data_IF_472419061145
#
_entry.id   IF_472419061145
#
_cell.length_a   1.000
_cell.length_b   1.000
_cell.length_c   1.000
_cell.angle_alpha   90.00
_cell.angle_beta   90.00
_cell.angle_gamma   90.00
#
_symmetry.space_group_name_H-M   'P 1'
#
loop_
_entity.id
_entity.type
_entity.pdbx_description
1 polymer ?
#
# COMPACT_ATOMS: atom_id res chain seq x y z
N UNK A 1 -22.77 53.63 19.62
CA UNK A 1 -24.02 52.76 20.16
C UNK A 1 -25.52 53.52 19.68
N UNK A 2 -25.70 54.82 19.88
CA UNK A 2 -27.37 55.08 19.20
C UNK A 2 -27.69 54.78 17.73
N UNK A 3 -26.20 54.83 16.84
CA UNK A 3 -26.31 54.50 15.05
C UNK A 3 -26.97 52.67 14.87
N UNK A 4 -25.83 51.88 15.96
CA UNK A 4 -26.18 50.71 15.95
C UNK A 4 -27.42 50.31 15.80
N UNK A 5 -28.00 50.71 17.08
CA UNK A 5 -29.83 50.51 17.30
C UNK A 5 -30.71 50.91 16.64
N UNK A 6 -30.42 51.68 15.71
CA UNK A 6 -31.32 52.35 14.82
C UNK A 6 -31.27 51.62 13.59
N UNK A 7 -30.09 51.15 13.23
CA UNK A 7 -29.79 50.03 12.27
C UNK A 7 -30.33 48.32 12.35
N UNK A 8 -30.51 47.91 13.62
CA UNK A 8 -31.20 46.82 13.89
C UNK A 8 -32.31 47.25 13.97
N UNK A 9 -33.29 48.26 15.11
CA UNK A 9 -34.30 48.39 14.19
C UNK A 9 -34.92 48.44 13.28
N UNK A 10 -34.21 49.02 11.91
CA UNK A 10 -34.35 49.20 10.71
C UNK A 10 -35.00 47.93 9.72
N UNK A 11 -33.65 47.06 10.33
CA UNK A 11 -33.71 45.98 10.02
C UNK A 11 -34.80 45.08 9.89
N UNK A 12 -35.27 45.28 11.37
CA UNK A 12 -36.35 44.46 11.75
C UNK A 12 -37.64 44.64 11.62
N UNK A 13 -37.67 46.19 11.14
CA UNK A 13 -39.20 46.93 10.37
C UNK A 13 -38.73 46.25 9.25
N UNK A 14 -37.81 46.35 8.32
CA UNK A 14 -37.53 45.91 6.85
C UNK A 14 -38.42 44.54 6.69
N UNK A 15 -37.61 43.47 7.45
CA UNK A 15 -38.15 41.70 7.60
C UNK A 15 -39.00 41.66 7.79
N UNK A 16 -39.85 42.27 8.89
CA UNK A 16 -41.57 41.81 9.32
C UNK A 16 -42.43 42.70 7.86
N UNK A 17 -42.16 43.82 7.20
CA UNK A 17 -42.70 44.49 6.25
C UNK A 17 -43.02 43.66 5.11
N UNK A 18 -41.28 42.59 4.93
CA UNK A 18 -41.67 41.96 4.00
C UNK A 18 -41.41 40.67 3.97
N UNK A 19 -41.66 40.13 5.16
CA UNK A 19 -42.08 38.62 5.49
C UNK A 19 -42.17 37.65 4.88
N UNK A 20 -43.37 38.09 3.84
CA UNK A 20 -43.52 37.22 2.64
C UNK A 20 -42.57 37.27 1.23
N UNK A 21 -42.41 38.33 1.28
CA UNK A 21 -41.21 38.26 0.37
C UNK A 21 -39.76 37.14 0.13
N UNK A 22 -39.37 37.00 1.97
CA UNK A 22 -38.28 37.02 2.41
C UNK A 22 -38.66 34.95 2.32
N UNK A 23 -39.95 34.76 3.07
CA UNK A 23 -40.06 33.48 2.93
C UNK A 23 -40.08 32.62 1.87
N UNK A 24 -41.60 33.81 0.65
CA UNK A 24 -40.82 33.05 -1.00
C UNK A 24 -39.92 32.70 -1.49
N UNK A 25 -39.15 33.71 -1.14
CA UNK A 25 -37.59 33.58 -1.84
C UNK A 25 -36.98 32.62 -1.29
N UNK A 26 -36.74 32.57 0.27
CA UNK A 26 -36.08 31.28 0.88
C UNK A 26 -36.44 29.79 0.39
N UNK A 27 -38.22 29.71 0.00
CA UNK A 27 -39.09 28.35 -0.55
C UNK A 27 -38.66 28.08 -1.98
N UNK A 28 -38.72 29.47 -2.49
CA UNK A 28 -38.28 29.15 -4.07
C UNK A 28 -36.58 28.91 -4.15
N UNK A 29 -35.67 29.32 -3.55
CA UNK A 29 -34.67 28.49 -3.22
C UNK A 29 -34.37 26.97 -3.01
N UNK A 30 -35.02 26.82 -1.53
CA UNK A 30 -35.11 25.58 -1.69
C UNK A 30 -35.67 24.31 -2.42
N UNK A 31 -36.98 24.56 -3.09
CA UNK A 31 -37.44 24.26 -4.44
C UNK A 31 -36.59 23.76 -5.24
N UNK A 32 -35.51 24.63 -5.96
CA UNK A 32 -34.71 24.66 -6.77
C UNK A 32 -33.50 23.84 -6.35
N UNK A 33 -33.02 23.93 -5.24
CA UNK A 33 -31.94 23.47 -4.46
C UNK A 33 -32.43 21.51 -4.52
N UNK A 34 -33.50 21.17 -4.02
CA UNK A 34 -34.27 20.00 -3.95
C UNK A 34 -34.56 18.80 -5.27
N UNK A 35 -34.31 20.03 -6.00
CA UNK A 35 -34.67 20.05 -8.15
C UNK A 35 -32.87 19.19 -8.53
N UNK A 36 -32.33 20.75 -8.06
CA UNK A 36 -30.52 20.23 -8.56
C UNK A 36 -30.25 19.04 -7.63
N UNK A 37 -30.70 19.16 -6.34
CA UNK A 37 -30.09 17.78 -5.79
C UNK A 37 -30.34 16.24 -6.13
N UNK A 38 -31.13 16.47 -7.36
CA UNK A 38 -31.95 15.12 -7.51
C UNK A 38 -30.88 13.91 -8.33
N UNK A 39 -31.19 12.84 -8.25
CA UNK A 39 -30.78 11.87 -9.39
C UNK A 39 -30.40 12.31 -10.39
N UNK A 40 -30.79 13.04 -11.48
CA UNK A 40 -30.79 13.59 -12.72
C UNK A 40 -29.49 14.02 -12.84
N UNK A 41 -29.20 15.32 -11.73
CA UNK A 41 -27.87 16.39 -11.20
C UNK A 41 -26.93 15.43 -10.87
N UNK A 42 -27.04 14.96 -9.72
CA UNK A 42 -25.83 14.40 -8.57
C UNK A 42 -26.23 12.87 -8.72
N UNK A 43 -25.60 11.87 -9.22
CA UNK A 43 -25.55 10.75 -9.88
C UNK A 43 -25.53 10.32 -7.92
N UNK A 44 -26.63 8.79 -7.42
CA UNK A 44 -25.71 8.73 -6.38
C UNK A 44 -24.90 7.59 -6.07
N UNK A 45 -23.65 7.55 -5.36
CA UNK A 45 -23.10 7.07 -4.65
C UNK A 45 -22.97 5.62 -3.63
N UNK A 46 -22.79 4.86 -4.03
CA UNK A 46 -22.90 3.64 -3.08
C UNK A 46 -21.34 3.62 -2.34
N UNK A 47 -20.61 3.08 -1.22
CA UNK A 47 -19.79 2.91 -0.51
C UNK A 47 -19.54 1.57 -0.02
N UNK A 48 -18.52 0.97 -0.55
CA UNK A 48 -17.64 -0.72 -0.35
C UNK A 48 -16.89 -0.62 0.43
N UNK A 49 -16.44 -1.32 1.26
CA UNK A 49 -15.16 -1.34 2.47
C UNK A 49 -14.81 -2.85 2.59
N UNK A 50 -13.32 -2.80 2.06
CA UNK A 50 -12.59 -3.88 2.62
C UNK A 50 -11.62 -3.62 3.73
N UNK A 51 -11.86 -4.25 4.88
CA UNK A 51 -10.74 -4.50 5.98
C UNK A 51 -9.81 -5.51 6.22
N UNK A 52 -8.27 -5.46 6.11
CA UNK A 52 -7.48 -6.36 6.26
C UNK A 52 -6.31 -6.16 6.62
N UNK A 53 -5.83 -6.49 7.27
CA UNK A 53 -4.12 -6.66 7.71
C UNK A 53 -3.12 -7.13 6.41
N UNK A 54 -1.97 -6.54 6.73
CA UNK A 54 -0.83 -6.87 6.05
C UNK A 54 -0.36 -8.06 6.13
N UNK A 55 -0.22 -9.05 5.57
CA UNK A 55 1.17 -10.31 6.12
C UNK A 55 2.50 -9.94 6.49
N UNK A 56 3.18 -10.31 7.93
CA UNK A 56 4.41 -10.22 8.24
C UNK A 56 4.86 -10.73 7.36
N UNK A 57 5.81 -9.98 6.39
CA UNK A 57 6.85 -10.57 5.95
C UNK A 57 8.68 -10.21 5.63
N UNK A 58 8.74 -9.50 7.35
CA UNK A 58 10.49 -8.70 7.77
C UNK A 58 10.80 -10.46 8.63
N UNK A 59 10.28 -11.61 8.47
CA UNK A 59 11.17 -12.74 9.00
C UNK A 59 10.68 -13.74 8.62
N UNK A 60 11.86 -14.50 7.53
CA UNK A 60 12.07 -15.86 6.93
C UNK A 60 11.70 -16.53 8.49
N UNK A 61 12.36 -16.73 9.56
CA UNK A 61 12.06 -17.37 10.72
C UNK A 61 10.18 -17.89 10.95
N UNK A 62 9.57 -16.36 10.71
CA UNK A 62 8.42 -16.56 11.17
C UNK A 62 7.00 -17.41 10.53
N UNK A 63 7.95 -18.07 8.86
CA UNK A 63 6.81 -18.32 8.27
C UNK A 63 7.13 -20.22 8.59
N UNK A 64 8.19 -20.69 9.64
CA UNK A 64 8.48 -22.11 9.85
C UNK A 64 8.02 -22.45 11.24
N UNK A 65 8.14 -21.00 12.45
CA UNK A 65 7.26 -21.05 13.19
C UNK A 65 5.93 -20.38 13.39
N UNK A 66 4.57 -20.93 13.33
CA UNK A 66 3.55 -20.82 13.35
C UNK A 66 2.97 -19.91 14.32
N UNK A 67 3.54 -18.44 14.24
CA UNK A 67 3.31 -17.42 14.99
C UNK A 67 2.74 -16.23 13.93
N UNK A 68 1.38 -16.53 13.52
CA UNK A 68 0.83 -15.59 12.57
C UNK A 68 0.70 -13.95 13.04
N UNK A 69 2.01 -13.10 12.50
CA UNK A 69 1.71 -12.08 13.71
C UNK A 69 1.01 -11.25 12.37
N UNK A 70 0.24 -10.11 12.40
CA UNK A 70 -0.18 -9.43 11.62
C UNK A 70 1.12 -8.33 11.52
N UNK A 71 1.02 -7.30 9.93
CA UNK A 71 2.15 -6.57 9.98
C UNK A 71 2.74 -5.54 10.89
N UNK A 72 3.81 -5.64 11.07
CA UNK A 72 4.29 -4.08 11.90
C UNK A 72 4.23 -2.89 11.21
N UNK A 73 4.30 -1.97 11.57
CA UNK A 73 4.42 -0.31 11.67
C UNK A 73 4.81 -0.36 9.83
N UNK A 74 5.77 -0.84 10.09
CA UNK A 74 6.70 -0.72 8.81
C UNK A 74 5.85 -1.43 7.52
N UNK A 75 5.64 -2.41 8.25
CA UNK A 75 5.26 -3.09 6.72
C UNK A 75 3.82 -2.86 6.24
N UNK A 76 3.28 -2.26 7.32
CA UNK A 76 1.82 -1.42 6.71
C UNK A 76 1.99 0.21 6.15
N UNK A 77 2.95 0.74 6.24
CA UNK A 77 3.51 1.70 5.74
C UNK A 77 3.67 1.42 4.18
N UNK A 78 4.98 0.20 4.24
CA UNK A 78 5.30 -0.13 2.44
C UNK A 78 4.12 -0.88 2.05
N UNK A 79 3.02 -1.60 2.40
CA UNK A 79 1.73 -2.17 1.93
C UNK A 79 1.05 -0.68 1.58
N UNK A 80 1.09 0.40 1.96
CA UNK A 80 0.15 1.77 1.85
C UNK A 80 0.98 2.14 0.42
N UNK A 81 1.73 1.73 0.55
CA UNK A 81 2.85 2.33 -0.67
C UNK A 81 2.52 2.10 -1.72
N UNK A 82 2.63 0.49 -2.10
CA UNK A 82 2.24 -0.44 -2.79
C UNK A 82 0.73 -0.20 -2.87
N UNK A 83 0.01 -0.42 -2.53
CA UNK A 83 -1.52 -0.03 -2.46
C UNK A 83 -1.93 1.36 -3.45
N UNK A 84 -0.88 2.75 -3.43
CA UNK A 84 -1.27 3.79 -3.50
C UNK A 84 -0.62 3.86 -5.22
N UNK A 85 0.47 2.63 -5.16
CA UNK A 85 1.39 2.89 -6.49
C UNK A 85 0.44 3.06 -7.74
N UNK A 86 0.98 3.53 -8.72
CA UNK A 86 0.60 3.58 -10.19
C UNK A 86 0.30 2.29 -11.11
N UNK A 87 1.59 1.05 -10.33
CA UNK A 87 1.27 -0.24 -10.85
C UNK A 87 -0.44 -0.79 -10.57
N UNK A 88 -0.89 -0.19 -8.80
CA UNK A 88 -2.11 -0.96 -8.44
C UNK A 88 -3.40 0.14 -9.11
N UNK A 89 -2.97 0.74 -9.17
CA UNK A 89 -3.86 1.76 -10.06
C UNK A 89 -4.28 1.53 -11.66
N UNK A 90 -3.05 1.93 -12.27
CA UNK A 90 -3.31 1.40 -13.71
C UNK A 90 -3.64 -0.23 -14.28
N UNK A 91 -3.91 -1.08 -12.62
CA UNK A 91 -4.53 -2.37 -13.39
C UNK A 91 -5.56 -2.59 -12.80
N UNK A 92 -6.34 -1.84 -11.75
CA UNK A 92 -7.30 -1.27 -11.79
C UNK A 92 -8.45 -0.80 -12.75
N UNK A 93 -7.69 0.15 -13.09
CA UNK A 93 -8.16 1.30 -14.57
C UNK A 93 -8.44 0.30 -15.23
N UNK A 94 -7.62 -0.76 -15.64
CA UNK A 94 -7.22 -1.73 -17.15
C UNK A 94 -8.79 -2.55 -16.67
N UNK A 95 -8.63 -3.22 -15.58
CA UNK A 95 -9.36 -4.26 -15.40
C UNK A 95 -10.83 -4.21 -15.42
N UNK A 96 -10.82 -2.79 -14.74
CA UNK A 96 -12.40 -2.44 -15.13
C UNK A 96 -12.97 -1.42 -16.07
N UNK A 97 -11.95 -0.88 -16.79
CA UNK A 97 -12.30 -0.29 -17.99
C UNK A 97 -12.53 1.10 -17.19
N UNK A 98 -12.31 1.68 -16.26
CA UNK A 98 -12.58 3.01 -15.72
C UNK A 98 -12.43 4.17 -16.54
N UNK A 99 -11.59 4.26 -17.37
CA UNK A 99 -11.62 5.00 -18.52
C UNK A 99 -12.91 5.58 -19.06
N UNK A 100 -13.86 4.35 -19.72
CA UNK A 100 -14.86 4.38 -19.85
C UNK A 100 -16.38 4.47 -19.02
N UNK A 101 -15.95 3.94 -17.77
CA UNK A 101 -16.71 3.86 -16.78
C UNK A 101 -17.01 5.43 -16.34
N UNK A 102 -16.20 5.91 -15.97
CA UNK A 102 -15.98 7.59 -15.47
C UNK A 102 -16.38 8.32 -16.77
N UNK A 103 -16.01 8.14 -17.96
CA UNK A 103 -16.29 8.86 -19.37
C UNK A 103 -15.57 10.10 -19.04
N UNK A 104 -14.48 9.50 -19.27
CA UNK A 104 -13.09 10.09 -19.45
C UNK A 104 -12.84 10.28 -20.84
N UNK A 105 -12.49 11.27 -21.19
CA UNK A 105 -12.43 11.88 -22.49
C UNK A 105 -10.90 11.88 -23.13
N UNK A 106 -10.84 10.89 -23.86
CA UNK A 106 -8.96 10.49 -24.15
C UNK A 106 -8.33 11.16 -25.09
N UNK A 107 -9.24 12.02 -26.19
CA UNK A 107 -8.87 12.94 -27.05
C UNK A 107 -8.00 14.45 -26.45
N UNK A 108 -8.42 14.49 -25.02
CA UNK A 108 -7.80 15.68 -24.47
C UNK A 108 -6.26 15.75 -23.94
N UNK A 109 -5.45 16.78 -24.31
CA UNK A 109 -4.16 16.22 -23.67
C UNK A 109 -3.93 16.26 -22.23
N UNK A 110 -4.90 16.59 -21.50
CA UNK A 110 -4.96 15.98 -19.66
C UNK A 110 -6.05 15.23 -19.26
N UNK A 111 -6.26 14.06 -19.78
CA UNK A 111 -7.30 13.32 -19.57
C UNK A 111 -6.76 12.12 -18.67
N UNK A 112 -5.29 12.08 -18.63
CA UNK A 112 -5.18 11.75 -17.20
C UNK A 112 -5.06 12.32 -16.04
N UNK A 113 -4.84 13.40 -15.93
CA UNK A 113 -5.33 14.28 -14.77
C UNK A 113 -6.81 14.02 -14.22
N UNK A 114 -7.63 14.07 -15.44
CA UNK A 114 -9.07 14.04 -14.61
C UNK A 114 -9.15 12.58 -14.38
N UNK A 115 -8.63 11.29 -15.20
CA UNK A 115 -8.51 9.96 -14.57
C UNK A 115 -7.88 9.60 -13.09
N UNK A 116 -7.35 10.16 -13.00
CA UNK A 116 -6.20 10.76 -11.40
C UNK A 116 -7.26 10.75 -10.49
N UNK A 117 -7.87 12.13 -10.79
CA UNK A 117 -8.35 13.02 -10.20
C UNK A 117 -10.07 12.22 -9.80
N UNK A 118 -10.32 11.50 -10.58
CA UNK A 118 -11.51 10.93 -10.43
C UNK A 118 -11.47 9.63 -9.71
N UNK A 119 -10.19 8.53 -10.40
CA UNK A 119 -9.79 7.73 -9.45
C UNK A 119 -9.68 7.69 -7.75
N UNK A 120 -8.99 9.18 -7.46
CA UNK A 120 -8.44 9.75 -6.04
C UNK A 120 -9.77 9.87 -5.39
N UNK A 121 -10.70 10.64 -6.24
CA UNK A 121 -12.23 11.08 -5.16
C UNK A 121 -13.11 10.01 -5.15
N UNK A 122 -13.03 8.89 -5.85
CA UNK A 122 -13.87 7.65 -5.66
C UNK A 122 -13.09 6.28 -4.90
N UNK A 123 -11.64 6.44 -4.43
CA UNK A 123 -10.63 5.21 -3.88
C UNK A 123 -9.92 5.87 -3.00
N UNK A 124 -10.62 5.58 -1.43
CA UNK A 124 -9.62 6.10 -0.15
C UNK A 124 -8.82 4.96 0.30
N UNK A 125 -7.75 4.95 0.37
CA UNK A 125 -6.95 4.47 0.67
C UNK A 125 -6.31 4.46 2.33
N UNK A 126 -6.92 4.27 3.63
CA UNK A 126 -6.63 4.49 4.89
C UNK A 126 -6.04 3.43 5.79
N UNK A 127 -5.60 3.92 7.33
CA UNK A 127 -4.77 2.90 7.92
C UNK A 127 -6.15 3.31 9.27
N UNK A 128 -6.62 2.09 9.57
CA UNK A 128 -7.58 1.96 10.87
C UNK A 128 -6.95 2.30 12.15
N UNK A 129 -7.68 2.83 13.49
CA UNK A 129 -7.39 2.60 14.78
C UNK A 129 -6.32 1.47 14.93
N UNK A 130 -7.18 0.33 14.74
CA UNK A 130 -6.13 -0.71 14.92
C UNK A 130 -5.14 -1.17 14.01
N UNK A 131 -4.74 -0.36 13.58
CA UNK A 131 -3.40 -0.49 12.22
C UNK A 131 -3.86 -1.99 11.16
N UNK A 132 -5.17 -2.28 11.14
CA UNK A 132 -5.69 -2.19 9.65
C UNK A 132 -5.35 -1.66 8.62
N UNK A 133 -5.51 -2.01 7.21
CA UNK A 133 -5.95 -0.95 6.18
C UNK A 133 -7.40 -1.33 5.53
N UNK A 134 -7.54 0.00 5.29
CA UNK A 134 -8.70 -0.14 4.64
C UNK A 134 -9.05 0.55 3.35
N UNK A 135 -9.69 -0.36 1.88
CA UNK A 135 -9.71 0.27 0.99
C UNK A 135 -11.33 0.47 0.72
N UNK A 136 -11.63 2.11 0.54
CA UNK A 136 -13.29 2.46 0.20
C UNK A 136 -12.89 2.74 -1.06
N UNK A 137 -14.29 2.45 -1.36
CA UNK A 137 -14.63 2.77 -3.26
C UNK A 137 -16.39 3.23 -2.77
N UNK A 138 -16.27 4.24 -3.76
CA UNK A 138 -17.42 4.82 -4.26
C UNK A 138 -17.55 5.25 -5.76
N UNK A 139 -18.61 3.90 -5.67
CA UNK A 139 -19.14 3.69 -7.02
C UNK A 139 -20.74 4.13 -7.42
N UNK A 140 -20.98 4.21 -8.92
CA UNK A 140 -22.84 4.64 -9.26
C UNK A 140 -23.21 3.25 -8.88
N UNK A 141 -22.64 2.25 -9.19
CA UNK A 141 -22.73 0.52 -9.25
C UNK A 141 -22.46 -0.10 -8.01
N UNK A 142 -23.39 -0.33 -7.04
CA UNK A 142 -22.67 -0.95 -5.81
C UNK A 142 -22.16 -2.58 -5.84
N UNK A 143 -22.26 -3.24 -7.04
CA UNK A 143 -21.70 -4.34 -7.35
C UNK A 143 -20.12 -4.31 -7.68
N UNK A 144 -20.24 -3.15 -8.63
CA UNK A 144 -19.05 -2.67 -9.26
C UNK A 144 -17.89 -1.57 -7.84
N UNK A 145 -18.17 -1.31 -6.94
CA UNK A 145 -17.76 -0.54 -5.95
C UNK A 145 -17.19 -2.14 -5.25
N UNK A 146 -17.74 -3.11 -4.61
CA UNK A 146 -17.83 -4.04 -4.23
C UNK A 146 -16.58 -4.70 -4.36
N UNK A 147 -16.99 -4.98 -5.89
CA UNK A 147 -15.65 -5.76 -6.58
C UNK A 147 -14.76 -4.81 -6.83
N UNK A 148 -14.48 -3.75 -7.35
CA UNK A 148 -13.70 -2.67 -7.13
C UNK A 148 -12.53 -3.01 -6.06
N UNK A 149 -13.42 -3.01 -4.79
CA UNK A 149 -12.76 -2.72 -3.32
C UNK A 149 -12.03 -3.93 -2.69
N UNK A 150 -12.42 -5.52 -3.62
CA UNK A 150 -11.60 -6.70 -3.16
C UNK A 150 -10.97 -6.87 -3.76
N UNK A 151 -10.97 -6.73 -5.37
CA UNK A 151 -10.00 -6.47 -6.50
C UNK A 151 -8.53 -5.93 -6.57
N UNK A 152 -8.73 -4.34 -5.82
CA UNK A 152 -7.56 -3.92 -4.83
C UNK A 152 -6.77 -4.66 -4.51
N UNK A 153 -7.19 -4.91 -3.25
CA UNK A 153 -6.19 -6.20 -2.36
C UNK A 153 -5.73 -7.36 -2.99
N UNK A 154 -6.25 -7.83 -3.76
CA UNK A 154 -5.69 -9.14 -4.93
C UNK A 154 -4.89 -8.59 -5.79
N UNK A 155 -4.86 -7.30 -6.27
CA UNK A 155 -4.23 -7.36 -6.89
C UNK A 155 -2.98 -6.65 -6.17
N UNK A 156 -2.74 -6.00 -5.20
CA UNK A 156 -1.73 -5.48 -4.62
C UNK A 156 -1.23 -7.11 -4.39
N UNK A 157 -1.95 -7.41 -3.43
CA UNK A 157 -1.28 -9.15 -3.16
C UNK A 157 0.10 -9.78 -4.30
N UNK A 158 -0.68 -9.48 -5.05
CA UNK A 158 -0.05 -10.16 -6.52
C UNK A 158 1.00 -9.49 -7.07
N UNK A 159 0.97 -8.13 -7.18
CA UNK A 159 2.26 -7.32 -7.16
C UNK A 159 3.29 -7.45 -6.08
N UNK A 160 2.59 -7.14 -5.28
CA UNK A 160 3.83 -7.66 -3.87
C UNK A 160 4.64 -8.48 -3.57
N UNK A 161 3.92 -9.82 -4.22
CA UNK A 161 4.85 -11.28 -4.37
C UNK A 161 5.06 -11.62 -5.34
N UNK A 162 5.28 -10.38 -6.86
CA UNK A 162 5.98 -10.71 -8.18
C UNK A 162 7.40 -9.94 -7.40
N UNK A 163 7.53 -8.53 -6.27
CA UNK A 163 8.27 -7.90 -6.29
C UNK A 163 9.13 -8.89 -5.35
N UNK A 164 8.72 -9.26 -4.42
CA UNK A 164 9.30 -10.57 -3.26
C UNK A 164 9.89 -11.51 -3.80
N UNK A 165 9.23 -12.10 -5.22
CA UNK A 165 10.11 -13.42 -5.86
C UNK A 165 10.90 -12.94 -6.69
N UNK A 166 11.12 -11.54 -7.00
CA UNK A 166 12.38 -10.80 -7.72
C UNK A 166 13.39 -10.90 -7.45
N UNK A 167 12.50 -10.14 -5.82
CA UNK A 167 14.31 -10.08 -4.92
C UNK A 167 14.33 -10.93 -4.81
N UNK A 168 13.81 -12.16 -4.81
CA UNK A 168 14.77 -13.51 -3.84
C UNK A 168 15.31 -14.14 -5.19
N UNK A 169 14.64 -14.08 -6.46
CA UNK A 169 15.65 -14.77 -7.47
C UNK A 169 16.88 -13.93 -7.23
N UNK A 170 16.88 -12.79 -7.37
CA UNK A 170 18.74 -12.23 -7.37
C UNK A 170 19.25 -12.52 -6.18
N UNK A 171 18.47 -12.58 -4.97
CA UNK A 171 19.60 -12.98 -3.82
C UNK A 171 20.02 -14.19 -4.05
N UNK A 172 19.35 -15.08 -4.69
CA UNK A 172 19.45 -16.42 -4.73
C UNK A 172 20.66 -17.35 -5.54
N UNK A 173 20.40 -16.44 -6.63
CA UNK A 173 21.68 -15.87 -7.95
C UNK A 173 23.01 -15.83 -7.36
N UNK A 174 23.16 -14.50 -6.18
CA UNK A 174 23.92 -14.30 -5.60
C UNK A 174 24.89 -15.11 -4.71
N UNK A 175 23.94 -15.32 -3.87
CA UNK A 175 24.56 -17.10 -3.26
C UNK A 175 24.98 -18.10 -3.93
N UNK A 176 24.51 -18.39 -4.74
CA UNK A 176 24.93 -19.60 -5.86
C UNK A 176 26.10 -19.05 -5.98
N UNK A 177 26.19 -17.74 -6.81
CA UNK A 177 27.40 -17.38 -7.59
C UNK A 177 28.59 -17.10 -5.91
N UNK A 178 28.50 -17.03 -5.10
CA UNK A 178 29.09 -16.98 -3.48
C UNK A 178 29.51 -18.11 -2.84
N UNK A 179 28.50 -18.98 -3.06
CA UNK A 179 28.69 -20.72 -2.98
C UNK A 179 29.87 -21.21 -3.71
N UNK A 180 29.85 -21.04 -4.76
CA UNK A 180 30.26 -21.63 -6.44
C UNK A 180 32.12 -20.89 -6.02
N UNK A 181 31.97 -19.87 -5.97
CA UNK A 181 33.27 -19.37 -5.57
C UNK A 181 34.08 -19.78 -4.57
N UNK A 182 33.31 -20.07 -3.84
CA UNK A 182 33.83 -20.63 -1.96
C UNK A 182 34.19 -22.08 -1.91
N UNK A 183 33.36 -22.99 -3.00
CA UNK A 183 34.12 -24.31 -3.48
C UNK A 183 35.13 -24.45 -4.16
N UNK A 184 34.76 -23.19 -5.33
CA UNK A 184 36.68 -22.97 -5.86
C UNK A 184 37.50 -23.01 -4.83
N UNK A 185 37.21 -21.96 -4.10
CA UNK A 185 38.52 -21.78 -2.99
C UNK A 185 38.76 -22.88 -2.10
N UNK A 186 37.96 -23.86 -1.80
CA UNK A 186 38.21 -24.88 -0.87
C UNK A 186 38.71 -26.03 -2.37
N UNK A 187 38.17 -26.00 -3.52
CA UNK A 187 39.33 -27.09 -4.47
C UNK A 187 40.61 -26.68 -4.19
N UNK A 188 40.94 -25.30 -4.27
CA UNK A 188 42.43 -25.08 -4.44
C UNK A 188 43.12 -25.35 -3.28
N UNK A 189 42.03 -25.59 -2.24
CA UNK A 189 43.33 -25.62 -0.73
C UNK A 189 43.46 -27.17 -0.50
N UNK A 190 42.22 -27.72 -0.69
CA UNK A 190 41.99 -29.46 -0.30
C UNK A 190 43.12 -29.82 -1.37
N UNK A 191 43.60 -28.91 -3.13
CA UNK A 191 44.34 -29.65 -3.94
C UNK A 191 45.98 -29.80 -3.05
N UNK A 192 46.10 -28.71 -2.41
CA UNK A 192 47.15 -28.35 -1.89
C UNK A 192 47.18 -29.43 -0.55
N UNK A 193 46.36 -29.16 -0.07
CA UNK A 193 46.83 -30.52 1.20
C UNK A 193 46.94 -32.11 0.84
N UNK A 194 46.49 -32.53 -0.44
CA UNK A 194 46.65 -33.88 -1.23
C UNK A 194 48.19 -33.71 -1.58
N UNK A 195 48.24 -32.54 -2.07
CA UNK A 195 50.07 -32.91 -2.45
C UNK A 195 50.99 -32.38 -1.21
N UNK A 196 50.84 -32.56 -0.24
CA UNK A 196 51.72 -32.50 1.08
C UNK A 196 51.47 -34.12 1.55
N UNK A 197 50.01 -34.44 1.70
CA UNK A 197 49.55 -35.64 2.10
C UNK A 197 50.53 -36.93 1.32
N UNK A 198 50.61 -36.71 0.16
CA UNK A 198 51.34 -37.40 -1.05
C UNK A 198 52.84 -37.61 -1.33
N UNK A 199 53.37 -36.28 -0.75
CA UNK A 199 54.70 -36.13 -0.37
C UNK A 199 54.92 -36.73 1.34
N UNK A 200 53.80 -36.81 1.45
CA UNK A 200 54.22 -37.30 3.40
C UNK A 200 54.07 -38.97 2.95
N UNK A 201 53.98 -39.53 2.42
CA UNK A 201 53.69 -41.26 1.97
C UNK A 201 52.12 -41.69 2.93
N UNK A 202 50.68 -40.46 3.05
CA UNK A 202 50.13 -41.31 3.53
C UNK A 202 48.78 -41.71 2.44
N UNK A 203 48.70 -43.06 2.49
CA UNK A 203 47.34 -43.81 1.68
C UNK A 203 46.43 -42.64 0.56
N UNK A 204 46.38 -42.95 -0.79
CA UNK A 204 45.90 -42.02 -1.56
C UNK A 204 43.76 -42.30 -1.33
N UNK A 205 43.57 -41.15 -0.67
CA UNK A 205 42.02 -40.73 -0.67
C UNK A 205 41.75 -40.95 -1.88
N UNK A 206 40.67 -41.79 -2.43
CA UNK A 206 40.07 -41.90 -3.94
C UNK A 206 39.05 -40.99 -3.49
N UNK A 207 38.58 -39.68 -3.59
CA UNK A 207 37.37 -38.83 -3.15
C UNK A 207 36.40 -38.78 -4.81
N UNK A 208 36.62 -39.15 -5.18
CA UNK A 208 36.22 -39.01 -7.19
C UNK A 208 34.48 -39.13 -6.90
N UNK A 209 34.10 -40.00 -6.12
CA UNK A 209 32.35 -40.49 -5.88
C UNK A 209 32.02 -40.16 -5.30
N UNK A 210 32.88 -39.27 -3.60
CA UNK A 210 31.44 -39.09 -2.74
C UNK A 210 30.79 -37.60 -2.91
N UNK A 211 29.67 -37.47 -1.83
CA UNK A 211 29.36 -36.13 -1.73
C UNK A 211 30.70 -35.52 -1.41
N UNK A 212 29.88 -34.05 -1.80
CA UNK A 212 31.15 -32.48 -1.15
C UNK A 212 31.22 -32.62 0.37
N UNK A 213 30.14 -32.66 1.42
CA UNK A 213 30.24 -33.10 2.42
C UNK A 213 31.23 -34.38 3.16
N UNK A 214 30.96 -35.06 2.54
CA UNK A 214 31.87 -36.48 2.99
C UNK A 214 33.18 -36.00 2.76
N UNK A 215 33.64 -35.44 0.86
CA UNK A 215 34.98 -35.24 0.63
C UNK A 215 35.55 -33.96 1.91
N UNK A 216 34.61 -33.40 2.14
CA UNK A 216 35.12 -32.55 3.69
C UNK A 216 35.43 -32.94 5.09
N UNK A 217 34.65 -33.63 5.24
CA UNK A 217 34.64 -34.65 6.80
C UNK A 217 36.48 -35.41 6.36
N UNK A 218 36.55 -36.06 5.77
CA UNK A 218 37.54 -36.99 5.27
C UNK A 218 38.77 -35.81 5.16
N UNK A 219 38.77 -35.17 4.91
CA UNK A 219 39.71 -33.78 4.57
C UNK A 219 39.83 -32.99 6.14
N UNK A 220 38.99 -32.97 7.05
CA UNK A 220 39.15 -32.44 8.68
C UNK A 220 39.94 -33.89 9.04
N UNK A 221 39.78 -35.03 8.79
CA UNK A 221 40.26 -35.97 9.82
C UNK A 221 41.76 -36.02 9.53
N UNK A 222 41.82 -36.09 8.22
CA UNK A 222 43.62 -35.95 7.66
C UNK A 222 43.60 -35.01 7.79
N UNK A 223 43.48 -33.80 8.11
CA UNK A 223 44.21 -32.51 8.70
C UNK A 223 44.48 -32.72 10.12
N UNK A 224 43.73 -33.41 11.29
CA UNK A 224 43.66 -33.82 12.25
C UNK A 224 44.79 -34.78 12.47
N UNK A 225 44.81 -35.79 11.87
CA UNK A 225 46.10 -36.82 11.69
C UNK A 225 47.38 -36.08 11.46
N UNK A 226 47.28 -35.71 10.45
CA UNK A 226 48.93 -34.69 9.99
C UNK A 226 49.05 -33.75 10.99
N UNK A 227 48.46 -32.89 11.84
CA UNK A 227 48.13 -31.91 13.20
C UNK A 227 49.17 -32.82 14.36
N UNK A 228 48.10 -34.06 14.47
CA UNK A 228 48.77 -34.58 15.56
C UNK A 228 50.53 -35.19 15.34
N UNK A 229 50.31 -35.83 13.86
CA UNK A 229 51.63 -36.16 13.76
C UNK A 229 52.64 -35.33 13.68
N UNK A 230 52.66 -33.99 13.69
CA UNK A 230 53.74 -33.09 13.88
C UNK A 230 54.41 -32.77 13.11
N UNK A 231 53.66 -32.97 11.77
CA UNK A 231 54.08 -32.33 10.44
C UNK A 231 54.48 -30.86 10.14
N UNK A 232 55.89 -30.72 9.88
CA UNK A 232 56.30 -29.19 10.20
C UNK A 232 55.23 -28.18 8.86
N UNK A 233 54.75 -28.83 7.80
CA UNK A 233 54.05 -28.02 7.02
C UNK A 233 52.45 -27.68 7.42
N UNK A 234 51.92 -28.21 8.36
CA UNK A 234 50.58 -28.32 8.93
C UNK A 234 50.69 -27.95 10.15
N UNK A 235 50.56 -26.32 10.59
CA UNK A 235 50.16 -25.85 12.19
C UNK A 235 48.61 -25.76 12.13
N UNK A 236 48.34 -25.07 13.25
CA UNK A 236 47.46 -25.05 14.50
C UNK A 236 46.17 -23.73 13.21
N UNK A 237 47.12 -22.82 12.78
CA UNK A 237 46.31 -21.82 11.50
C UNK A 237 45.79 -22.58 10.77
N UNK A 238 46.55 -23.35 10.21
CA UNK A 238 46.20 -23.87 8.61
C UNK A 238 44.64 -24.95 8.87
N UNK A 239 44.80 -25.57 9.86
CA UNK A 239 43.51 -26.75 10.29
C UNK A 239 42.68 -25.41 10.82
N UNK A 240 42.85 -24.23 11.30
CA UNK A 240 41.39 -23.40 12.03
C UNK A 240 41.20 -22.65 10.62
N UNK A 241 42.00 -22.34 9.90
CA UNK A 241 41.39 -21.67 8.41
C UNK A 241 40.66 -22.57 7.31
N UNK A 242 41.00 -24.15 7.46
CA UNK A 242 40.18 -24.93 7.07
C UNK A 242 38.75 -24.63 7.51
N UNK A 243 38.71 -25.34 9.19
CA UNK A 243 37.51 -25.27 9.76
C UNK A 243 36.60 -24.01 9.87
N UNK A 244 37.36 -22.94 9.78
CA UNK A 244 36.41 -21.58 9.34
C UNK A 244 35.78 -21.38 7.97
N UNK A 245 36.71 -21.90 7.03
CA UNK A 245 35.87 -22.19 5.70
C UNK A 245 34.86 -22.95 5.17
N UNK A 246 34.98 -24.59 6.10
CA UNK A 246 33.80 -25.14 5.79
C UNK A 246 32.71 -24.74 6.45
N UNK A 247 32.54 -24.00 7.77
CA UNK A 247 31.81 -23.23 8.49
C UNK A 247 31.05 -22.15 7.56
N UNK A 248 31.69 -21.90 7.08
CA UNK A 248 31.45 -20.68 5.54
C UNK A 248 30.55 -21.23 4.70
N UNK A 249 30.72 -22.33 4.34
CA UNK A 249 30.25 -23.41 3.23
C UNK A 249 28.84 -24.09 3.59
N UNK A 250 29.05 -24.15 5.02
CA UNK A 250 27.65 -25.27 5.18
C UNK A 250 26.85 -23.54 5.73
N UNK A 251 27.22 -22.51 6.28
CA UNK A 251 25.65 -21.43 6.02
C UNK A 251 25.60 -20.79 5.18
N UNK A 252 26.49 -20.85 4.17
CA UNK A 252 26.35 -20.50 2.63
C UNK A 252 25.26 -21.50 1.59
N UNK A 253 25.43 -22.65 2.16
CA UNK A 253 24.63 -23.85 1.71
C UNK A 253 23.55 -24.11 2.02
N UNK A 254 23.22 -23.90 3.81
CA UNK A 254 21.65 -23.81 4.21
C UNK A 254 21.33 -22.19 3.61
N UNK A 255 21.91 -21.04 4.02
CA UNK A 255 21.22 -20.01 3.11
C UNK A 255 20.32 -20.17 1.98
N UNK A 256 20.90 -20.85 0.74
CA UNK A 256 20.67 -21.12 -0.46
C UNK A 256 19.68 -22.04 -0.48
N UNK A 257 20.10 -22.92 -0.08
CA UNK A 257 18.63 -24.44 0.38
C UNK A 257 17.31 -23.40 0.93
N UNK A 258 17.51 -22.44 1.80
CA UNK A 258 16.37 -21.72 2.91
C UNK A 258 15.80 -20.75 1.23
N UNK A 259 16.54 -20.36 0.96
CA UNK A 259 16.34 -19.02 -0.06
C UNK A 259 15.52 -19.58 -1.63
N UNK A 260 16.03 -20.89 -1.58
CA UNK A 260 15.46 -22.10 -2.72
C UNK A 260 13.86 -21.97 -2.25
N UNK A 261 14.13 -22.83 -1.21
CA UNK A 261 12.61 -23.42 -0.68
C UNK A 261 11.40 -22.11 -0.47
N UNK A 262 11.97 -21.06 -0.40
CA UNK A 262 11.32 -19.59 -0.12
C UNK A 262 10.99 -19.60 -1.54
N UNK A 263 11.07 -19.47 -2.37
CA UNK A 263 11.59 -18.91 -3.79
C UNK A 263 9.81 -19.89 -4.14
N UNK A 264 9.85 -21.16 -4.13
CA UNK A 264 9.10 -22.22 -4.29
C UNK A 264 7.90 -21.85 -3.38
N UNK A 265 7.67 -21.30 -2.08
CA UNK A 265 6.42 -21.43 -1.27
C UNK A 265 5.62 -20.05 -2.24
N UNK A 266 4.44 -20.25 -1.30
CA UNK A 266 3.47 -19.45 -1.53
C UNK A 266 3.62 -18.35 -0.65
N UNK A 267 3.37 -16.92 -1.44
CA UNK A 267 4.22 -15.84 -0.74
C UNK A 267 2.79 -15.68 0.88
N UNK A 268 2.62 -15.35 1.94
CA UNK A 268 1.93 -14.72 2.71
C UNK A 268 0.46 -13.87 1.94
N UNK A 269 -0.60 -13.95 2.05
CA UNK A 269 -1.41 -13.14 1.64
C UNK A 269 -1.91 -12.07 2.29
N UNK A 270 -2.98 -10.61 2.21
CA UNK A 270 -3.67 -9.94 2.90
C UNK A 270 -4.88 -11.00 3.82
N UNK A 271 -4.39 -10.80 5.33
CA UNK A 271 -5.58 -11.36 5.90
C UNK A 271 -6.69 -10.34 6.12
N UNK A 272 -8.11 -10.69 5.11
CA UNK A 272 -9.04 -9.61 5.05
C UNK A 272 -9.80 -9.81 6.14
N UNK A 273 -10.40 -9.32 7.08
CA UNK A 273 -11.51 -9.42 8.25
C UNK A 273 -12.44 -8.55 7.92
N UNK A 274 -12.77 -8.14 7.10
CA UNK A 274 -14.28 -7.58 6.33
C UNK A 274 -13.98 -7.32 5.06
N UNK A 275 -14.43 -8.42 4.12
CA UNK A 275 -14.86 -8.20 3.02
C UNK A 275 -15.63 -7.31 2.36
N UNK A 276 -15.11 -6.28 1.37
CA UNK A 276 -16.46 -5.66 0.83
C UNK A 276 -17.15 -6.54 0.43
N UNK A 277 -18.69 -5.79 0.82
CA UNK A 277 -20.27 -6.28 0.33
C UNK A 277 -20.64 -5.15 -0.73
N UNK A 278 -21.64 -5.82 -1.00
CA UNK A 278 -22.49 -5.18 -1.52
C UNK A 278 -23.38 -4.32 -0.61
N UNK A 279 -23.64 -2.84 -0.96
CA UNK A 279 -24.34 -2.01 0.06
C UNK A 279 -25.53 -1.18 -1.28
N UNK A 280 -26.89 -1.21 -1.11
CA UNK A 280 -27.45 -0.31 -1.83
C UNK A 280 -28.21 0.26 -1.14
N UNK A 281 -27.64 1.28 -0.04
CA UNK A 281 -27.64 2.09 0.80
C UNK A 281 -26.40 3.38 0.40
N UNK A 282 -27.86 4.13 -0.55
CA UNK A 282 -26.07 5.65 -1.02
C UNK A 282 -25.86 6.50 0.45
N UNK A 283 -24.62 6.58 0.12
CA UNK A 283 -23.14 7.08 0.75
C UNK A 283 -23.81 8.78 0.54
N UNK A 284 -23.86 8.66 -0.52
CA UNK A 284 -23.36 10.07 -1.28
C UNK A 284 -24.46 10.80 -2.33
N UNK A 285 -24.96 12.16 -2.93
CA UNK A 285 -24.60 13.03 -1.92
C UNK A 285 -26.15 13.08 -0.29
N UNK A 286 -25.45 13.67 0.21
CA UNK A 286 -26.39 13.79 1.65
C UNK A 286 -27.16 14.92 0.92
N UNK A 287 -28.89 14.68 0.65
CA UNK A 287 -29.39 15.78 -0.18
C UNK A 287 -29.68 16.63 0.66
N UNK A 288 -30.05 16.38 1.99
CA UNK A 288 -30.82 17.04 3.22
C UNK A 288 -29.86 18.26 3.58
N UNK A 289 -28.64 17.70 3.37
CA UNK A 289 -27.49 18.38 3.93
C UNK A 289 -27.19 20.01 3.03
N UNK A 290 -27.21 19.36 1.74
CA UNK A 290 -27.27 20.28 0.20
C UNK A 290 -28.88 21.44 0.62
N UNK A 291 -30.01 21.36 1.13
CA UNK A 291 -30.80 21.83 0.75
C UNK A 291 -30.73 22.41 2.32
N UNK A 292 -30.32 21.86 3.11
CA UNK A 292 -30.59 22.80 4.71
C UNK A 292 -29.20 24.44 4.42
N UNK A 293 -27.76 23.45 3.80
CA UNK A 293 -27.26 24.74 3.72
C UNK A 293 -27.51 25.77 2.65
N UNK A 294 -27.95 25.10 1.66
CA UNK A 294 -28.63 26.28 0.81
C UNK A 294 -29.34 27.59 1.32
N UNK A 295 -30.32 26.72 1.75
CA UNK A 295 -31.58 27.57 2.74
C UNK A 295 -31.22 28.48 3.26
N UNK A 296 -30.04 27.89 4.48
CA UNK A 296 -29.45 28.74 5.34
C UNK A 296 -28.68 30.11 4.47
N UNK A 297 -27.90 29.61 3.46
CA UNK A 297 -27.20 30.64 2.69
C UNK A 297 -28.52 31.69 1.76
N UNK A 298 -29.70 31.48 1.85
CA UNK A 298 -30.38 31.63 1.07
C UNK A 298 -30.79 32.90 1.69
N UNK A 299 -31.51 32.59 3.11
CA UNK A 299 -31.77 33.44 4.45
C UNK A 299 -30.68 34.29 4.61
N UNK A 300 -29.12 34.13 4.96
CA UNK A 300 -28.44 34.93 4.87
C UNK A 300 -28.09 36.46 4.22
N UNK A 301 -28.05 35.80 2.90
CA UNK A 301 -28.37 36.82 1.57
C UNK A 301 -29.38 37.40 1.36
N UNK A 302 -30.47 36.98 1.98
CA UNK A 302 -31.54 37.83 2.30
C UNK A 302 -31.51 39.21 3.08
N UNK A 303 -31.01 38.47 4.30
CA UNK A 303 -30.51 40.06 5.68
C UNK A 303 -29.29 40.77 5.25
N UNK A 304 -28.35 40.36 4.16
CA UNK A 304 -27.53 41.40 3.92
C UNK A 304 -27.73 42.36 2.40
N UNK A 305 -28.76 41.82 1.87
CA UNK A 305 -29.14 42.30 0.93
C UNK A 305 -30.31 43.67 1.47
N UNK A 306 -31.31 43.37 2.31
CA UNK A 306 -31.96 44.13 3.14
C UNK A 306 -30.98 45.26 3.46
N UNK A 307 -30.28 44.64 4.31
CA UNK A 307 -29.07 46.21 5.21
C UNK A 307 -28.56 46.58 3.74
N UNK A 308 -27.59 46.22 2.65
CA UNK A 308 -27.62 47.06 1.73
C UNK A 308 -28.93 47.79 1.20
N UNK A 309 -30.06 47.74 0.77
CA UNK A 309 -30.86 48.52 0.42
C UNK A 309 -31.41 49.64 1.25
N UNK A 310 -31.36 49.15 2.63
CA UNK A 310 -31.88 50.47 3.35
C UNK A 310 -30.33 51.30 3.09
N UNK A 311 -29.12 50.96 3.19
CA UNK A 311 -28.21 51.60 2.97
C UNK A 311 -28.02 52.95 1.87
N UNK A 312 -28.58 51.97 0.38
CA UNK A 312 -28.75 52.47 -0.91
C UNK A 312 -30.15 54.02 -0.65
N UNK A 313 -30.93 53.67 0.30
CA UNK A 313 -31.50 54.73 0.51
C UNK A 313 -31.30 55.77 1.10
N UNK A 314 -30.72 55.38 2.16
CA UNK A 314 -30.29 56.98 2.87
C UNK A 314 -29.17 57.29 2.21
N UNK A 315 -28.43 56.95 1.27
CA UNK A 315 -27.81 57.58 0.41
C UNK A 315 -28.47 58.57 -0.51
N UNK A 316 -28.87 57.58 -1.19
CA UNK A 316 -29.60 58.36 -2.11
C UNK A 316 -31.55 59.74 -1.59
N UNK A 317 -31.28 59.25 -0.26
CA UNK A 317 -31.67 60.65 0.43
C UNK A 317 -30.99 61.54 1.04
N UNK A 318 -29.96 61.71 1.29
CA UNK A 318 -28.91 62.36 1.44
C UNK A 318 -28.29 63.33 0.27
N UNK A 319 -28.10 62.60 -0.87
CA UNK A 319 -27.99 62.68 -2.06
C UNK A 319 -28.82 64.47 -2.57
N UNK A 320 -30.08 63.92 -2.11
CA UNK A 320 -31.65 64.28 -2.82
C UNK A 320 -31.88 65.93 -1.69
N UNK A 321 -30.90 65.72 -0.64
CA UNK A 321 -31.17 66.96 0.44
C UNK A 321 -29.97 68.30 0.33
#
# INVERSE_FOLDING_TARGET
MKSEEKLQVALLRSLLKNKKTVIAFVLSVALVSIVFSGPFFLAPLYKSEVIFYPPNTSSNKTLIQYDVRFGSEKEIDQHIQVLKSNLVRDSVIKKFNLIAHYGIDTTKTVWRYYLNKEYNEKIAIERTRYNALSVTVLDTDPVLAATIANTIVEITDAIKATILRKNLSAALSNLEKDYSNKVKEFDVFAANINRIVKDNYIPNLNLKNESFVERMKKQIDLIRELTNKGSADFDLKKQYNYEAMLAQLAELQSSYEQASSNLNTNFPTCYIISPAQVNYQKDSPNRLLIVALTTVLAGLFCIVWMLFSIQLKQVKHALES
#
